data_IF_426179667320
#
_entry.id   IF_426179667320
#
_cell.length_a   1.000
_cell.length_b   1.000
_cell.length_c   1.000
_cell.angle_alpha   90.00
_cell.angle_beta   90.00
_cell.angle_gamma   90.00
#
_symmetry.space_group_name_H-M   'P 1'
#
loop_
_entity.id
_entity.type
_entity.pdbx_description
1 polymer ?
#
# COMPACT_ATOMS: atom_id res chain seq x y z
N UNK A 1 26.73 -56.20 0.99
CA UNK A 1 24.98 -56.04 0.47
C UNK A 1 24.31 -54.84 2.26
N UNK A 2 24.85 -53.87 2.61
CA UNK A 2 24.60 -52.62 3.27
C UNK A 2 23.92 -51.38 2.39
N UNK A 3 22.88 -51.15 2.80
CA UNK A 3 22.31 -49.71 1.92
C UNK A 3 22.39 -48.51 2.61
N UNK A 4 23.16 -47.36 2.53
CA UNK A 4 23.33 -46.30 3.66
C UNK A 4 22.01 -45.55 2.80
N UNK A 5 20.98 -45.31 3.26
CA UNK A 5 19.94 -44.30 2.89
C UNK A 5 20.37 -42.98 3.77
N UNK A 6 20.53 -41.80 3.13
CA UNK A 6 19.79 -40.37 3.11
C UNK A 6 19.62 -40.09 4.31
N UNK A 7 20.08 -39.63 5.29
CA UNK A 7 19.46 -38.59 6.25
C UNK A 7 19.52 -37.63 5.69
N UNK A 8 18.82 -36.98 4.99
CA UNK A 8 18.56 -35.46 4.11
C UNK A 8 17.13 -35.13 5.70
N UNK A 9 17.59 -34.08 6.41
CA UNK A 9 16.67 -33.30 7.09
C UNK A 9 15.50 -32.57 6.45
N UNK A 10 14.81 -33.29 6.41
CA UNK A 10 13.54 -33.04 5.71
C UNK A 10 12.70 -31.49 6.12
N UNK A 11 13.13 -30.40 4.95
CA UNK A 11 12.84 -29.23 5.57
C UNK A 11 11.52 -29.24 4.99
N UNK A 12 10.59 -29.76 6.50
CA UNK A 12 9.30 -29.66 6.36
C UNK A 12 8.38 -28.08 6.14
N UNK A 13 7.17 -28.34 4.74
CA UNK A 13 6.75 -27.43 4.11
C UNK A 13 5.64 -27.05 5.43
N UNK A 14 6.29 -25.89 6.13
CA UNK A 14 5.35 -24.94 7.45
C UNK A 14 4.21 -25.02 6.22
N UNK A 15 3.30 -25.39 6.26
CA UNK A 15 1.66 -25.32 5.97
C UNK A 15 1.69 -23.77 6.03
N UNK A 16 0.80 -23.47 4.61
CA UNK A 16 0.80 -22.55 4.29
C UNK A 16 -0.78 -21.56 4.99
N UNK A 17 -1.27 -22.43 5.92
CA UNK A 17 -2.50 -21.89 6.82
C UNK A 17 -1.28 -21.62 8.38
N UNK A 18 -0.55 -22.41 8.73
CA UNK A 18 0.62 -22.03 10.07
C UNK A 18 1.51 -20.64 9.78
N UNK A 19 2.00 -20.63 8.76
CA UNK A 19 2.31 -19.55 7.95
C UNK A 19 1.49 -18.40 7.93
N UNK A 20 -0.30 -18.39 7.54
CA UNK A 20 -0.97 -17.53 7.67
C UNK A 20 -1.11 -16.71 9.26
N UNK A 21 -1.75 -18.26 9.95
CA UNK A 21 -2.01 -17.97 11.18
C UNK A 21 -1.02 -17.06 11.90
N UNK A 22 0.29 -17.61 11.71
CA UNK A 22 1.72 -16.83 12.52
C UNK A 22 1.65 -15.44 12.01
N UNK A 23 1.39 -15.31 10.82
CA UNK A 23 1.56 -13.58 10.16
C UNK A 23 0.12 -13.25 11.08
N UNK A 24 -1.14 -13.70 11.09
CA UNK A 24 -2.05 -13.38 12.09
C UNK A 24 -1.68 -12.40 13.05
N UNK A 25 -0.92 -13.18 13.86
CA UNK A 25 -0.62 -13.07 15.38
C UNK A 25 0.13 -11.38 15.20
N UNK A 26 1.24 -11.25 14.11
CA UNK A 26 2.39 -10.40 14.05
C UNK A 26 1.30 -8.98 13.54
N UNK A 27 0.57 -9.21 13.48
CA UNK A 27 -0.43 -7.47 12.81
C UNK A 27 -0.54 -6.92 13.96
N UNK A 28 -0.55 -5.35 13.90
CA UNK A 28 -1.52 -4.37 14.52
C UNK A 28 -2.76 -4.12 14.57
N UNK A 29 -3.23 -4.47 14.94
CA UNK A 29 -4.94 -3.89 15.37
C UNK A 29 -5.25 -2.70 14.87
N UNK A 30 -6.25 -2.48 13.86
CA UNK A 30 -7.08 -1.28 13.15
C UNK A 30 -6.81 -0.13 14.26
N UNK A 31 -6.12 0.91 14.37
CA UNK A 31 -5.89 2.04 15.17
C UNK A 31 -5.53 1.68 16.24
N UNK A 32 -4.98 0.54 16.59
CA UNK A 32 -4.02 0.79 17.96
C UNK A 32 -2.35 1.88 17.74
N UNK A 33 -1.87 2.74 18.81
CA UNK A 33 -0.93 2.89 18.96
C UNK A 33 0.64 2.65 18.67
N UNK A 34 1.61 2.83 18.00
CA UNK A 34 2.59 2.40 17.73
C UNK A 34 3.42 2.26 19.15
N UNK A 35 4.12 1.50 19.58
CA UNK A 35 5.41 1.41 20.67
C UNK A 35 6.48 0.67 20.15
N UNK A 36 7.28 1.46 20.58
CA UNK A 36 8.36 0.34 20.39
C UNK A 36 8.54 -0.95 20.95
N UNK A 37 8.21 -1.05 22.18
CA UNK A 37 8.25 -2.36 22.83
C UNK A 37 7.39 -3.56 22.34
N UNK A 38 6.16 -3.07 22.10
CA UNK A 38 5.28 -3.79 21.37
C UNK A 38 5.69 -4.19 19.84
N UNK A 39 6.71 -3.49 19.63
CA UNK A 39 7.24 -3.77 17.90
C UNK A 39 8.41 -4.77 18.13
N UNK A 40 9.41 -4.59 19.03
CA UNK A 40 10.41 -5.50 19.28
C UNK A 40 9.66 -6.94 19.43
N UNK A 41 8.75 -7.10 20.93
CA UNK A 41 7.41 -8.33 20.92
C UNK A 41 7.37 -9.02 19.88
N UNK A 42 6.85 -8.86 19.20
CA UNK A 42 6.35 -8.83 17.38
C UNK A 42 7.22 -9.16 16.67
N UNK A 43 8.64 -8.90 16.49
CA UNK A 43 9.57 -9.25 16.20
C UNK A 43 10.21 -10.39 16.28
N UNK A 44 10.02 -10.82 17.84
CA UNK A 44 10.88 -11.91 18.23
C UNK A 44 9.90 -12.83 18.10
N UNK A 45 8.48 -12.68 18.27
CA UNK A 45 7.77 -13.77 17.80
C UNK A 45 7.72 -14.07 16.52
N UNK A 46 7.40 -12.90 15.44
CA UNK A 46 8.14 -13.32 14.34
C UNK A 46 9.16 -14.54 14.09
N UNK A 47 10.10 -14.35 14.51
CA UNK A 47 11.59 -15.14 14.66
C UNK A 47 11.25 -16.61 15.10
N UNK A 48 10.50 -16.53 16.05
CA UNK A 48 10.19 -17.89 17.19
C UNK A 48 9.09 -18.63 15.84
N UNK A 49 8.43 -17.86 15.09
CA UNK A 49 7.71 -18.80 14.30
C UNK A 49 7.89 -19.05 13.26
N UNK A 50 9.44 -18.85 12.83
CA UNK A 50 10.10 -18.96 11.23
C UNK A 50 9.57 -17.48 10.20
N UNK A 51 8.87 -16.99 10.70
CA UNK A 51 8.64 -15.91 9.64
C UNK A 51 9.54 -14.76 9.37
N UNK A 52 9.70 -14.27 7.87
CA UNK A 52 10.94 -13.74 7.49
C UNK A 52 10.62 -12.15 8.79
N UNK A 53 11.67 -11.83 9.72
CA UNK A 53 11.40 -11.07 10.57
C UNK A 53 11.56 -9.60 9.71
N UNK A 54 12.14 -9.31 8.80
CA UNK A 54 12.51 -8.20 7.83
C UNK A 54 10.84 -8.04 7.42
N UNK A 55 10.58 -8.67 6.35
CA UNK A 55 8.58 -8.67 6.16
C UNK A 55 7.84 -8.00 7.16
N UNK A 56 8.39 -8.76 8.29
CA UNK A 56 7.43 -8.26 9.52
C UNK A 56 7.56 -7.60 9.85
N UNK A 57 8.75 -6.47 9.96
CA UNK A 57 9.35 -5.54 10.50
C UNK A 57 8.94 -4.24 9.26
N UNK A 58 8.85 -4.49 8.22
CA UNK A 58 8.38 -3.56 7.14
C UNK A 58 6.79 -3.49 7.51
N UNK A 59 6.13 -4.09 7.52
CA UNK A 59 4.38 -4.67 7.82
C UNK A 59 4.31 -3.32 8.83
N UNK A 60 5.14 -3.94 9.66
CA UNK A 60 4.61 -3.25 11.31
C UNK A 60 4.97 -1.44 10.97
N UNK A 61 5.97 -1.33 10.27
CA UNK A 61 6.40 -0.34 9.80
C UNK A 61 5.13 0.64 9.43
N UNK A 62 4.94 0.31 7.96
CA UNK A 62 3.62 0.70 7.23
C UNK A 62 2.33 0.64 7.95
N UNK A 63 1.69 0.14 8.95
CA UNK A 63 0.86 -0.18 9.56
C UNK A 63 0.64 1.06 10.89
N UNK A 64 2.20 1.17 11.16
CA UNK A 64 2.64 2.77 12.13
C UNK A 64 2.34 3.54 11.28
N UNK A 65 2.75 3.74 10.26
CA UNK A 65 2.13 5.27 9.38
C UNK A 65 1.51 5.36 8.69
N UNK A 66 0.84 4.31 8.45
CA UNK A 66 -0.79 4.37 8.50
C UNK A 66 -1.69 4.86 9.34
N UNK A 67 -1.71 4.38 10.58
CA UNK A 67 -2.33 5.26 11.64
C UNK A 67 -2.00 6.10 11.86
N UNK A 68 -0.91 7.17 11.37
CA UNK A 68 -0.41 8.58 11.54
C UNK A 68 -0.97 9.10 10.29
N UNK A 69 -1.68 8.65 9.70
CA UNK A 69 -1.55 9.35 8.09
C UNK A 69 -3.35 10.01 7.96
N UNK A 70 -3.35 10.64 7.53
CA UNK A 70 -5.03 11.51 7.49
C UNK A 70 -4.85 11.28 5.87
N UNK A 71 -6.13 11.02 5.68
CA UNK A 71 -6.00 11.34 3.73
C UNK A 71 -6.60 11.92 3.44
N UNK A 72 -6.90 12.87 4.18
CA UNK A 72 -8.04 14.50 3.75
C UNK A 72 -7.77 15.25 4.73
N UNK A 73 -7.63 16.16 4.91
CA UNK A 73 -7.04 17.13 6.22
C UNK A 73 -8.54 18.27 5.60
N UNK A 74 -9.25 18.70 6.91
CA UNK A 74 -10.40 19.31 6.47
C UNK A 74 -10.08 20.74 6.67
N UNK A 75 -8.68 21.24 6.65
CA UNK A 75 -8.16 22.73 6.06
C UNK A 75 -7.91 23.01 4.77
N UNK A 76 -7.23 22.47 4.40
CA UNK A 76 -6.60 21.98 3.18
C UNK A 76 -6.59 20.97 2.16
N UNK A 77 -7.82 20.24 2.52
CA UNK A 77 -7.48 18.80 1.57
C UNK A 77 -6.35 18.30 1.28
N UNK A 78 -4.73 18.15 2.36
CA UNK A 78 -3.81 17.72 2.06
C UNK A 78 -3.92 15.98 2.73
N UNK A 79 -3.08 15.44 2.33
CA UNK A 79 -2.38 14.28 2.70
C UNK A 79 -1.45 14.65 4.11
N UNK A 80 -1.81 14.27 4.92
CA UNK A 80 -1.13 14.53 6.30
C UNK A 80 -0.70 13.40 6.74
N UNK A 81 0.63 13.50 6.77
CA UNK A 81 1.69 11.93 6.95
C UNK A 81 2.05 12.50 8.61
N UNK A 82 1.94 11.99 9.89
CA UNK A 82 3.08 12.01 11.17
C UNK A 82 3.40 11.20 11.72
N UNK A 83 4.67 11.45 12.08
CA UNK A 83 5.87 10.05 12.75
C UNK A 83 6.54 10.98 13.49
N UNK A 84 7.44 10.72 14.09
CA UNK A 84 8.94 10.94 14.79
C UNK A 84 9.84 11.10 14.28
N UNK A 85 11.03 12.01 14.57
CA UNK A 85 12.39 11.51 14.08
C UNK A 85 12.99 12.07 15.33
N UNK A 86 14.24 11.37 15.33
CA UNK A 86 15.57 12.11 15.80
C UNK A 86 16.29 13.44 14.69
N UNK A 87 16.24 13.47 13.40
CA UNK A 87 16.95 13.87 12.58
C UNK A 87 15.93 15.75 12.89
N UNK A 88 16.96 16.72 12.71
CA UNK A 88 16.95 18.43 12.07
C UNK A 88 15.76 17.92 11.00
N UNK A 89 15.43 19.47 11.02
CA UNK A 89 14.62 19.75 9.96
C UNK A 89 15.22 19.71 8.51
N UNK A 90 16.35 20.45 8.36
CA UNK A 90 17.09 20.38 7.10
C UNK A 90 17.98 18.66 6.83
N UNK A 91 18.10 18.10 7.65
CA UNK A 91 18.32 16.89 7.33
C UNK A 91 17.08 15.74 7.25
N UNK A 92 16.12 16.22 7.93
CA UNK A 92 15.20 15.23 6.94
C UNK A 92 14.57 15.76 6.14
N UNK A 93 14.59 16.67 5.64
CA UNK A 93 14.27 17.18 4.30
C UNK A 93 15.30 16.60 3.37
N UNK A 94 16.49 16.72 3.75
CA UNK A 94 17.85 15.86 2.78
C UNK A 94 17.30 14.66 2.69
N UNK A 95 17.01 13.79 3.53
CA UNK A 95 16.72 12.39 3.95
C UNK A 95 15.40 11.93 3.27
N UNK A 96 14.50 12.81 2.86
CA UNK A 96 13.02 12.86 1.93
C UNK A 96 13.61 12.87 0.72
N UNK A 97 14.36 13.74 0.61
CA UNK A 97 14.62 14.19 -1.07
C UNK A 97 14.56 12.96 -2.00
N UNK A 98 14.92 12.02 -2.17
CA UNK A 98 15.00 10.78 -2.69
C UNK A 98 13.38 10.00 -2.82
N UNK A 99 12.81 10.12 -1.81
CA UNK A 99 11.36 9.87 -1.88
C UNK A 99 10.61 10.37 -2.75
N UNK A 100 10.53 11.67 -2.45
CA UNK A 100 10.09 13.06 -2.58
C UNK A 100 10.13 13.04 -4.43
N UNK A 101 11.39 12.64 -4.77
CA UNK A 101 11.03 12.90 -6.31
C UNK A 101 11.06 11.35 -6.80
N UNK A 102 10.63 10.70 -6.16
CA UNK A 102 10.28 8.65 -6.38
C UNK A 102 8.82 9.09 -6.46
N UNK A 103 8.29 9.90 -5.76
CA UNK A 103 6.66 10.03 -5.93
C UNK A 103 6.53 11.05 -6.84
N UNK A 104 7.43 11.59 -7.82
CA UNK A 104 7.17 12.53 -8.80
C UNK A 104 6.39 13.86 -8.36
N UNK A 105 6.59 14.44 -7.19
CA UNK A 105 6.39 15.23 -6.13
C UNK A 105 7.12 16.36 -6.53
N UNK A 106 6.53 17.60 -6.69
CA UNK A 106 7.50 18.77 -6.53
C UNK A 106 7.65 19.31 -5.46
N UNK A 107 8.79 19.95 -5.11
CA UNK A 107 9.34 20.67 -3.75
C UNK A 107 7.84 21.52 -2.73
N UNK A 108 7.22 22.57 -4.08
CA UNK A 108 6.21 23.51 -3.22
C UNK A 108 5.00 22.10 -2.66
N UNK A 109 5.50 21.51 -3.53
CA UNK A 109 3.79 20.51 -3.17
C UNK A 109 4.22 19.56 -1.92
N UNK A 110 4.99 19.78 -1.11
CA UNK A 110 5.36 18.83 0.13
C UNK A 110 5.72 20.08 1.33
N UNK A 111 4.78 20.03 1.85
CA UNK A 111 5.27 20.56 3.62
C UNK A 111 5.75 19.91 4.47
N UNK A 112 6.93 20.59 5.34
CA UNK A 112 7.42 19.45 5.70
C UNK A 112 7.48 20.46 7.47
N UNK A 113 6.91 20.18 8.39
CA UNK A 113 6.77 20.63 9.80
C UNK A 113 7.79 19.86 11.03
N UNK A 114 8.35 20.50 11.58
CA UNK A 114 9.13 19.06 12.95
C UNK A 114 8.82 20.34 14.12
N UNK A 115 8.11 19.63 14.95
CA UNK A 115 8.04 19.85 16.23
C UNK A 115 8.27 19.01 17.58
N UNK A 116 9.23 19.17 18.52
CA UNK A 116 9.71 18.69 19.57
C UNK A 116 9.64 17.13 19.00
N UNK A 117 10.99 16.81 18.11
CA UNK A 117 11.00 15.15 17.53
C UNK A 117 9.77 14.63 16.80
N UNK A 118 8.52 15.13 16.53
CA UNK A 118 7.52 14.92 15.82
C UNK A 118 7.64 15.76 14.52
N UNK A 119 7.55 15.13 13.12
CA UNK A 119 7.22 15.50 12.02
C UNK A 119 5.95 15.55 11.50
N UNK A 120 5.90 16.61 10.75
CA UNK A 120 4.49 16.33 9.70
C UNK A 120 5.16 16.69 8.30
N UNK A 121 4.38 15.60 7.22
CA UNK A 121 4.81 15.91 5.73
C UNK A 121 3.28 16.18 5.72
N UNK A 122 3.37 17.29 5.30
CA UNK A 122 1.93 17.29 4.23
C UNK A 122 2.12 17.10 2.74
N UNK A 123 1.74 17.05 1.84
CA UNK A 123 1.20 16.93 0.65
C UNK A 123 0.14 17.59 -0.14
N UNK A 124 0.22 18.31 -0.90
CA UNK A 124 -1.19 19.00 -1.44
C UNK A 124 -2.00 18.70 -1.70
N UNK A 125 -2.82 18.85 -1.96
CA UNK A 125 -4.40 18.21 -2.54
C UNK A 125 -4.05 18.43 -4.04
N UNK A 126 -3.67 19.49 -5.11
CA UNK A 126 -3.17 19.13 -5.73
C UNK A 126 -2.16 17.79 -6.56
N UNK A 127 -1.25 17.36 -5.68
CA UNK A 127 -0.36 16.39 -6.10
C UNK A 127 -1.11 15.11 -5.46
N UNK A 128 -2.01 15.14 -4.86
CA UNK A 128 -2.73 14.06 -4.64
C UNK A 128 -3.87 13.48 -5.42
N UNK A 129 -4.25 14.85 -6.31
CA UNK A 129 -5.57 14.38 -7.01
C UNK A 129 -5.15 13.85 -8.49
N UNK A 130 -3.88 14.71 -8.90
CA UNK A 130 -2.74 14.41 -10.49
C UNK A 130 -2.59 13.32 -9.80
N UNK A 131 -2.24 12.60 -8.93
CA UNK A 131 -1.98 11.18 -8.82
C UNK A 131 -2.57 10.04 -9.12
N UNK A 132 -3.81 10.70 -9.95
CA UNK A 132 -4.90 9.48 -10.60
C UNK A 132 -4.61 8.44 -11.84
N UNK A 133 -4.46 7.44 -11.27
CA UNK A 133 -4.51 6.31 -12.68
C UNK A 133 -5.90 6.15 -12.99
N UNK A 134 -7.26 6.68 -12.73
CA UNK A 134 -8.80 7.19 -13.08
C UNK A 134 -8.96 7.26 -14.62
N UNK A 135 -8.25 7.98 -15.29
CA UNK A 135 -7.94 8.39 -16.57
C UNK A 135 -7.89 6.97 -17.29
N UNK A 136 -6.63 6.70 -17.06
CA UNK A 136 -6.62 5.34 -17.85
C UNK A 136 -6.99 3.62 -17.63
N UNK A 137 -7.44 3.69 -16.91
CA UNK A 137 -8.34 2.79 -15.89
C UNK A 137 -9.49 3.31 -16.50
N UNK A 138 -9.95 4.86 -17.04
CA UNK A 138 -11.47 4.65 -17.64
C UNK A 138 -11.46 4.45 -18.98
N UNK A 139 -10.16 4.96 -19.58
CA UNK A 139 -10.09 4.55 -21.38
C UNK A 139 -9.74 2.86 -21.40
N UNK A 140 -9.31 2.60 -20.06
CA UNK A 140 -9.10 0.99 -20.64
C UNK A 140 -10.74 0.21 -20.26
N UNK A 141 -11.44 0.53 -19.88
CA UNK A 141 -12.45 -0.38 -19.64
C UNK A 141 -13.70 0.74 -21.22
N UNK A 142 -13.34 1.84 -21.41
CA UNK A 142 -14.24 2.01 -22.62
C UNK A 142 -13.61 1.71 -23.63
N UNK A 143 -12.25 1.18 -23.93
CA UNK A 143 -11.99 0.23 -25.00
C UNK A 143 -12.58 -1.31 -25.02
N UNK A 144 -12.17 -1.23 -23.47
CA UNK A 144 -13.35 -2.74 -23.33
C UNK A 144 -15.12 -2.77 -23.89
N UNK A 145 -15.37 -2.03 -23.56
CA UNK A 145 -16.79 -1.80 -23.78
C UNK A 145 -17.12 -1.73 -25.30
N UNK A 146 -16.26 -1.14 -26.22
CA UNK A 146 -16.46 -0.75 -27.41
C UNK A 146 -15.98 -1.85 -28.45
N UNK A 147 -14.97 -2.85 -27.35
CA UNK A 147 -14.25 -3.86 -28.27
C UNK A 147 -15.05 -5.16 -27.92
N UNK A 148 -15.90 -5.13 -27.14
CA UNK A 148 -17.21 -6.39 -26.59
C UNK A 148 -18.52 -5.72 -27.62
N UNK A 149 -19.04 -4.40 -27.66
CA UNK A 149 -19.60 -3.73 -28.12
C UNK A 149 -19.93 -4.59 -29.58
N UNK A 150 -18.60 -4.22 -30.39
CA UNK A 150 -17.97 -4.16 -31.66
C UNK A 150 -18.61 -5.85 -32.23
N UNK A 151 -17.75 -6.73 -31.16
CA UNK A 151 -17.75 -8.22 -31.12
C UNK A 151 -19.08 -8.76 -31.14
N UNK A 152 -19.72 -8.35 -30.06
CA UNK A 152 -21.24 -8.87 -29.73
C UNK A 152 -22.25 -8.54 -31.30
N UNK A 153 -22.01 -7.34 -31.64
CA UNK A 153 -22.85 -6.88 -32.74
C UNK A 153 -22.07 -7.19 -33.93
N UNK A 154 -20.97 -7.71 -34.07
CA UNK A 154 -20.51 -8.93 -35.02
C UNK A 154 -21.33 -10.10 -35.48
N UNK A 155 -21.16 -11.05 -33.78
CA UNK A 155 -21.79 -12.19 -33.64
C UNK A 155 -23.43 -12.44 -33.79
N UNK A 156 -24.17 -10.99 -33.68
CA UNK A 156 -25.18 -10.97 -34.30
C UNK A 156 -25.35 -11.08 -35.58
N UNK A 157 -24.71 -10.33 -36.34
CA UNK A 157 -25.50 -9.37 -37.13
C UNK A 157 -24.67 -10.47 -38.20
N UNK A 158 -23.46 -11.05 -38.29
CA UNK A 158 -22.81 -11.95 -39.67
C UNK A 158 -23.09 -13.66 -39.10
N UNK A 159 -23.26 -14.09 -37.96
CA UNK A 159 -23.24 -15.20 -37.33
C UNK A 159 -24.71 -15.75 -37.31
N UNK A 160 -25.57 -14.77 -36.51
CA UNK A 160 -26.80 -15.07 -36.10
C UNK A 160 -27.19 -15.58 -35.13
N UNK A 161 -25.80 -15.38 -33.69
CA UNK A 161 -25.80 -16.38 -32.80
C UNK A 161 -26.29 -14.98 -31.92
N UNK A 162 -27.57 -15.04 -31.84
CA UNK A 162 -27.77 -13.76 -30.51
C UNK A 162 -27.96 -14.30 -29.00
N UNK A 163 -27.94 -15.97 -28.90
CA UNK A 163 -27.30 -15.74 -27.46
C UNK A 163 -25.64 -15.55 -26.89
N UNK A 164 -25.20 -15.77 -28.21
CA UNK A 164 -23.28 -15.09 -27.79
C UNK A 164 -22.95 -14.09 -27.83
N UNK A 165 -23.98 -12.91 -28.47
CA UNK A 165 -23.79 -11.83 -28.23
C UNK A 165 -24.36 -11.35 -26.90
N UNK A 166 -25.51 -11.53 -26.54
CA UNK A 166 -25.81 -11.46 -25.05
C UNK A 166 -24.99 -11.85 -23.94
N UNK A 167 -24.21 -12.94 -24.19
CA UNK A 167 -22.77 -13.42 -23.12
C UNK A 167 -21.95 -12.08 -23.20
N UNK A 168 -21.57 -11.77 -24.89
CA UNK A 168 -20.13 -10.94 -24.69
C UNK A 168 -20.77 -9.60 -24.17
N UNK A 169 -21.52 -9.20 -24.77
CA UNK A 169 -22.18 -8.12 -24.06
C UNK A 169 -22.59 -7.91 -22.22
N UNK A 170 -22.53 -9.12 -21.65
CA UNK A 170 -23.25 -9.46 -20.24
C UNK A 170 -21.69 -9.44 -19.19
N UNK A 171 -20.50 -10.33 -19.86
CA UNK A 171 -19.42 -10.49 -19.81
C UNK A 171 -18.36 -9.29 -19.77
N UNK A 172 -18.55 -8.31 -21.14
CA UNK A 172 -17.65 -7.16 -20.98
C UNK A 172 -18.48 -6.48 -20.05
N UNK A 173 -19.77 -6.16 -19.89
CA UNK A 173 -20.36 -4.77 -18.82
C UNK A 173 -19.85 -5.55 -17.31
N UNK A 174 -19.49 -6.68 -17.31
CA UNK A 174 -19.33 -7.09 -15.93
C UNK A 174 -17.81 -6.85 -15.65
N UNK A 175 -16.98 -7.16 -16.41
CA UNK A 175 -15.66 -7.06 -16.20
C UNK A 175 -15.49 -5.47 -16.34
N UNK A 176 -15.94 -4.64 -17.00
CA UNK A 176 -15.48 -3.38 -17.12
C UNK A 176 -16.17 -2.30 -15.95
N UNK A 177 -17.15 -3.28 -15.39
CA UNK A 177 -17.67 -2.61 -13.77
C UNK A 177 -16.80 -2.71 -12.85
N UNK A 178 -16.31 -4.15 -12.80
CA UNK A 178 -15.01 -5.16 -12.09
C UNK A 178 -14.14 -4.26 -11.77
N UNK A 179 -13.22 -3.61 -13.63
CA UNK A 179 -12.04 -2.98 -13.15
C UNK A 179 -12.16 -1.52 -13.14
N UNK A 180 -13.57 -1.13 -13.17
CA UNK A 180 -14.01 0.27 -12.63
C UNK A 180 -13.75 0.39 -11.06
N UNK A 181 -14.41 -0.88 -10.75
CA UNK A 181 -14.37 -1.12 -9.21
C UNK A 181 -12.83 -1.02 -8.57
N UNK A 182 -11.99 -1.67 -9.03
CA UNK A 182 -10.55 -1.93 -8.78
C UNK A 182 -9.86 -1.13 -9.23
N UNK A 183 -10.04 -0.05 -10.48
CA UNK A 183 -10.21 1.35 -10.44
C UNK A 183 -10.04 2.27 -9.52
N UNK A 184 -11.15 2.35 -8.94
CA UNK A 184 -11.77 3.41 -7.93
C UNK A 184 -10.83 3.29 -6.86
N UNK A 185 -9.60 2.95 -6.27
CA UNK A 185 -8.39 3.33 -5.34
C UNK A 185 -8.44 4.86 -5.59
N UNK A 186 -8.89 5.55 -5.25
CA UNK A 186 -8.49 7.27 -5.21
C UNK A 186 -6.91 7.76 -5.56
N UNK A 187 -6.31 8.67 -6.46
CA UNK A 187 -5.34 9.31 -7.08
C UNK A 187 -4.41 9.08 -5.44
N UNK A 188 -5.46 9.85 -4.57
CA UNK A 188 -4.65 9.86 -2.97
C UNK A 188 -4.49 8.88 -2.26
N UNK A 189 -5.18 7.62 -2.12
CA UNK A 189 -5.37 6.77 -1.43
C UNK A 189 -3.57 5.99 -2.22
N UNK A 190 -3.49 5.93 -3.22
CA UNK A 190 -2.68 5.49 -4.08
C UNK A 190 -1.27 6.10 -3.68
N UNK A 191 -0.87 7.63 -4.01
CA UNK A 191 0.03 8.32 -3.47
C UNK A 191 0.14 8.05 -1.88
N UNK A 192 -0.81 7.97 -1.19
CA UNK A 192 -0.91 7.84 0.39
C UNK A 192 -0.20 6.37 0.32
N UNK A 193 -0.21 4.85 0.09
CA UNK A 193 0.50 3.83 0.12
C UNK A 193 1.58 3.96 -0.38
N UNK A 194 2.30 5.05 -1.66
CA UNK A 194 3.48 4.63 -1.91
C UNK A 194 4.43 5.76 -0.64
N UNK A 195 3.49 6.80 -0.45
CA UNK A 195 4.54 7.55 0.91
C UNK A 195 4.59 6.85 2.02
N UNK A 196 3.83 6.40 2.34
CA UNK A 196 3.27 5.64 3.66
C UNK A 196 4.30 4.19 3.55
N UNK A 197 4.65 3.41 2.39
CA UNK A 197 5.89 2.86 2.23
C UNK A 197 6.88 3.15 1.89
N UNK A 198 7.09 4.22 1.31
CA UNK A 198 8.08 4.49 1.00
C UNK A 198 8.95 5.27 2.55
N UNK A 199 8.46 5.79 3.57
CA UNK A 199 8.88 5.97 4.85
C UNK A 199 9.14 4.78 5.68
N UNK A 200 7.93 3.71 5.64
CA UNK A 200 8.73 2.06 6.20
C UNK A 200 9.77 1.76 5.98
N UNK A 201 10.31 1.79 4.94
CA UNK A 201 11.25 1.56 3.89
C UNK A 201 12.37 2.23 4.46
N UNK A 202 12.48 3.47 5.16
CA UNK A 202 13.08 4.42 5.32
C UNK A 202 13.91 4.21 7.04
N UNK A 203 12.42 3.91 7.91
CA UNK A 203 12.41 3.74 8.62
C UNK A 203 12.92 2.11 9.33
N UNK A 204 13.11 1.44 8.65
CA UNK A 204 13.65 -0.29 8.41
C UNK A 204 15.05 0.12 7.86
N UNK A 205 15.46 1.09 7.27
CA UNK A 205 16.67 0.65 6.52
C UNK A 205 17.55 2.06 7.69
N UNK A 206 17.31 3.31 7.89
CA UNK A 206 18.11 3.71 8.57
C UNK A 206 17.78 4.02 10.00
N UNK A 207 16.52 3.84 10.45
CA UNK A 207 16.15 3.93 11.54
C UNK A 207 15.99 5.52 12.48
N UNK A 208 16.08 6.15 11.92
CA UNK A 208 16.12 7.56 11.84
C UNK A 208 14.49 8.48 11.79
N UNK A 209 13.38 7.15 11.33
CA UNK A 209 12.54 8.02 11.23
C UNK A 209 11.09 6.55 11.94
N UNK A 210 10.22 6.91 12.58
CA UNK A 210 9.54 5.96 13.22
C UNK A 210 8.24 7.01 13.36
N UNK A 211 7.29 5.36 13.43
CA UNK A 211 6.02 5.90 13.19
C UNK A 211 5.25 6.61 14.86
N UNK A 212 4.01 7.65 14.62
CA UNK A 212 3.92 7.96 15.51
C UNK A 212 3.38 7.31 17.29
N UNK A 213 3.63 8.22 18.13
CA UNK A 213 3.52 7.55 19.56
C UNK A 213 1.91 7.72 20.02
N UNK A 214 1.37 8.06 18.67
CA UNK A 214 -0.06 8.48 18.99
C UNK A 214 -0.73 8.54 17.87
N UNK A 215 -2.47 7.83 17.80
CA UNK A 215 -3.28 7.78 16.73
C UNK A 215 -3.17 8.63 15.90
N UNK A 216 -3.47 9.27 14.53
CA UNK A 216 -3.96 10.27 14.04
C UNK A 216 -5.29 11.00 14.85
N UNK A 217 -4.59 11.99 15.91
CA UNK A 217 -5.58 12.81 16.54
C UNK A 217 -6.49 14.04 15.42
N UNK A 218 -7.79 14.45 15.16
CA UNK A 218 -7.98 15.11 14.61
C UNK A 218 -7.55 16.66 15.43
N UNK A 219 -6.93 17.91 15.05
CA UNK A 219 -6.46 18.75 15.34
C UNK A 219 -7.19 20.39 14.37
#
# INVERSE_FOLDING_TARGET
>A
MADPRDDEPSTALVSSEEAEAARALAKLDKGAVWRGDEHELRLDAAREAGIDAREVELELFTQGFKAGMVLDDPKDHAIVLRGRTVLREKQLRKALQPTVRFLQLSSDQVGLRLHDGEFELRISSVAAEQATPVIDSAKLVLKLWIGAGLVGLAAWNLLGLSWLAAIVWGLGLLTGAYVLRQGAVSGRALLAARVVTSLALMAQEEKLILPPAKGAAPG
#
